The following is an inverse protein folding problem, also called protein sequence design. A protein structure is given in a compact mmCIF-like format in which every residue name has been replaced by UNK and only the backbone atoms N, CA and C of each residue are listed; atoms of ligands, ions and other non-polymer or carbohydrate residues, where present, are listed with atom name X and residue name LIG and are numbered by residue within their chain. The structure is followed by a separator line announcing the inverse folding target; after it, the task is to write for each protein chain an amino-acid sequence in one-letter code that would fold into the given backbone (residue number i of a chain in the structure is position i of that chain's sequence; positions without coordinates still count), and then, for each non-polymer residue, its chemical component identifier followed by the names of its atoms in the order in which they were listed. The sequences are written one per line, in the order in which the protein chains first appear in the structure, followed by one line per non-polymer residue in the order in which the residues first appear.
data_IF_503434407205
#
_entry.id   IF_503434407205
#
_cell.length_a   1.000
_cell.length_b   1.000
_cell.length_c   1.000
_cell.angle_alpha   90.00
_cell.angle_beta   90.00
_cell.angle_gamma   90.00
#
_symmetry.space_group_name_H-M   'P 1'
#
loop_
_entity.id
_entity.type
_entity.pdbx_description
1 polymer ?
#
# COMPACT_ATOMS: atom_id res chain seq x y z
N UNK A 1 -6.64 -7.11 -8.87
CA UNK A 1 -6.22 -5.65 -8.25
C UNK A 1 -6.59 -5.07 -6.66
N UNK A 2 -6.09 -3.93 -6.45
CA UNK A 2 -6.04 -3.54 -5.21
C UNK A 2 -6.63 -1.97 -5.10
N UNK A 3 -7.85 -1.92 -3.60
CA UNK A 3 -7.99 -0.59 -3.98
C UNK A 3 -7.73 0.00 -2.30
N UNK A 4 -7.16 1.18 -2.61
CA UNK A 4 -6.90 1.84 -0.98
C UNK A 4 -7.44 2.74 -1.47
N UNK A 5 -8.82 2.88 -0.08
CA UNK A 5 -9.38 4.30 0.19
C UNK A 5 -9.02 4.94 1.59
N UNK A 6 -8.62 6.22 1.46
CA UNK A 6 -7.89 7.59 2.41
C UNK A 6 -9.16 8.42 2.69
N UNK A 7 -10.14 7.99 3.34
CA UNK A 7 -10.84 9.17 3.60
C UNK A 7 -10.26 9.91 4.17
N UNK A 8 -10.46 11.75 4.00
CA UNK A 8 -9.85 12.27 3.90
C UNK A 8 -10.80 13.73 3.49
N UNK A 9 -11.52 14.76 3.91
CA UNK A 9 -12.27 15.74 2.87
C UNK A 9 -11.21 16.67 3.06
N UNK A 10 -11.47 17.11 1.50
CA UNK A 10 -11.29 18.70 1.18
C UNK A 10 -9.89 18.06 0.70
N UNK A 11 -9.21 17.26 0.41
CA UNK A 11 -8.21 17.39 -0.05
C UNK A 11 -8.07 18.01 -1.92
N UNK A 12 -7.15 18.65 -2.37
CA UNK A 12 -6.91 19.04 -3.68
C UNK A 12 -6.08 18.33 -4.31
N UNK A 13 -6.30 18.04 -5.86
CA UNK A 13 -5.13 17.05 -6.61
C UNK A 13 -3.88 17.46 -6.50
N UNK A 14 -3.16 18.61 -6.36
CA UNK A 14 -2.19 19.40 -6.71
C UNK A 14 -1.69 19.22 -4.92
N UNK A 15 -2.38 19.37 -4.23
CA UNK A 15 -1.99 18.92 -2.76
C UNK A 15 -1.97 17.64 -2.46
N UNK A 16 -1.94 16.28 -3.00
CA UNK A 16 -2.15 15.04 -3.16
C UNK A 16 -0.94 14.28 -3.94
N UNK A 17 0.02 13.81 -3.24
CA UNK A 17 1.12 12.96 -3.84
C UNK A 17 1.57 11.53 -3.24
N UNK A 18 1.04 10.77 -4.76
CA UNK A 18 1.27 9.27 -4.57
C UNK A 18 2.37 8.54 -5.49
N UNK A 19 3.72 8.33 -4.53
CA UNK A 19 4.71 7.67 -5.14
C UNK A 19 4.83 6.13 -5.06
N UNK A 20 4.93 5.29 -6.02
CA UNK A 20 5.51 4.18 -5.84
C UNK A 20 7.28 3.59 -6.46
N UNK A 21 7.69 3.06 -5.80
CA UNK A 21 9.03 1.80 -6.37
C UNK A 21 8.24 0.47 -7.16
N UNK A 22 7.14 0.51 -6.68
CA UNK A 22 6.61 -1.65 -7.00
C UNK A 22 6.28 -1.81 -5.59
N UNK A 23 7.15 -1.80 -5.02
CA UNK A 23 7.16 -2.41 -3.61
C UNK A 23 6.99 -1.50 -2.31
N UNK A 24 7.02 -0.50 -2.54
CA UNK A 24 6.80 0.63 -1.40
C UNK A 24 5.94 1.63 -1.75
N UNK A 25 4.57 1.79 -1.17
CA UNK A 25 3.68 2.98 -1.68
C UNK A 25 4.01 4.13 -0.36
N UNK A 26 4.11 5.25 -1.09
CA UNK A 26 3.80 6.55 -0.05
C UNK A 26 3.10 7.48 -0.56
N UNK A 27 1.96 7.95 0.54
CA UNK A 27 1.23 8.54 0.35
C UNK A 27 1.34 10.20 1.31
N UNK A 28 1.38 11.32 0.44
CA UNK A 28 1.63 12.63 1.25
C UNK A 28 0.38 13.51 0.93
N UNK A 29 -0.74 13.27 1.90
CA UNK A 29 -2.02 14.03 1.53
C UNK A 29 -2.02 15.44 2.23
N UNK A 30 -2.06 16.51 1.87
CA UNK A 30 -2.69 17.46 2.59
C UNK A 30 -4.55 17.84 2.55
N UNK A 31 -4.82 18.45 3.60
CA UNK A 31 -6.75 17.93 3.59
C UNK A 31 -6.75 18.94 4.44
N UNK A 32 -8.54 18.73 4.40
CA UNK A 32 -8.99 19.90 5.58
C UNK A 32 -9.02 21.21 5.19
N UNK A 33 -8.61 21.27 3.90
CA UNK A 33 -8.68 22.53 3.38
C UNK A 33 -7.28 23.34 3.83
N UNK A 34 -6.06 22.50 3.75
CA UNK A 34 -4.85 22.89 3.92
C UNK A 34 -4.21 23.08 5.39
N UNK A 35 -5.04 22.21 6.59
CA UNK A 35 -5.41 22.48 7.54
C UNK A 35 -4.58 21.24 8.25
N UNK A 36 -4.65 20.07 7.93
CA UNK A 36 -4.08 18.85 7.90
C UNK A 36 -3.06 18.09 7.05
N UNK A 37 -2.12 17.79 7.91
CA UNK A 37 -1.37 16.64 6.92
C UNK A 37 -1.85 15.05 7.23
N UNK A 38 -1.50 13.94 5.99
CA UNK A 38 -1.65 12.67 6.60
C UNK A 38 -0.46 12.29 5.61
N UNK A 39 0.31 11.46 5.90
CA UNK A 39 1.35 10.57 5.68
C UNK A 39 1.29 9.24 5.69
N UNK A 40 1.00 8.27 4.67
CA UNK A 40 1.10 6.90 4.98
C UNK A 40 1.89 6.31 3.90
N UNK A 41 2.73 4.92 4.47
CA UNK A 41 4.04 4.57 4.04
C UNK A 41 3.48 3.25 4.20
N UNK A 42 3.60 2.01 3.43
CA UNK A 42 2.68 0.90 3.01
C UNK A 42 4.26 0.06 2.18
N UNK A 43 5.09 -1.07 3.05
CA UNK A 43 5.37 -1.88 2.07
C UNK A 43 4.35 -2.93 1.80
N UNK A 44 4.32 -3.07 0.93
CA UNK A 44 3.20 -3.81 -0.06
C UNK A 44 3.04 -5.56 0.12
N UNK A 45 2.19 -5.91 0.21
CA UNK A 45 2.79 -7.60 0.67
C UNK A 45 3.00 -7.85 -0.85
N UNK A 46 3.39 -7.36 -1.91
CA UNK A 46 3.95 -7.82 -3.49
C UNK A 46 4.15 -6.93 -4.25
N UNK A 47 4.33 -7.04 -5.53
CA UNK A 47 4.89 -6.08 -6.26
C UNK A 47 3.36 -5.92 -7.31
N UNK A 48 3.77 -4.28 -7.61
CA UNK A 48 2.64 -3.34 -8.23
C UNK A 48 2.94 -2.91 -10.10
N UNK A 49 2.56 -2.67 -10.74
CA UNK A 49 2.62 -2.30 -11.85
C UNK A 49 2.34 -0.66 -11.54
N UNK A 50 3.44 0.10 -11.83
CA UNK A 50 3.10 1.60 -11.43
C UNK A 50 2.87 2.40 -12.29
N UNK A 51 3.12 1.72 -13.75
CA UNK A 51 2.62 2.36 -15.19
C UNK A 51 0.59 2.03 -15.27
N UNK A 52 0.37 1.38 -14.67
CA UNK A 52 -0.95 0.77 -14.51
C UNK A 52 -2.02 0.92 -13.58
N UNK A 53 -0.93 1.82 -12.67
CA UNK A 53 -2.09 2.37 -11.41
C UNK A 53 -2.43 3.48 -10.96
N UNK A 54 -2.80 3.73 -10.44
CA UNK A 54 -3.83 5.52 -10.52
C UNK A 54 -4.17 5.51 -9.14
N UNK A 55 -4.21 7.04 -8.99
CA UNK A 55 -4.70 7.70 -7.91
C UNK A 55 -5.97 8.99 -8.40
N UNK A 56 -7.29 8.86 -7.68
CA UNK A 56 -8.66 9.82 -7.86
C UNK A 56 -8.61 10.69 -6.30
N UNK A 57 -8.56 11.22 -6.72
CA UNK A 57 -8.61 12.24 -5.43
C UNK A 57 -10.07 13.13 -6.07
N UNK A 58 -11.13 12.88 -4.66
CA UNK A 58 -12.72 12.75 -4.75
C UNK A 58 -12.71 14.32 -3.45
N UNK A 59 -13.52 14.34 -3.62
CA UNK A 59 -13.91 15.67 -2.25
C UNK A 59 -14.22 14.86 -0.92
N UNK A 60 -14.21 13.76 -0.76
CA UNK A 60 -14.34 12.85 0.67
C UNK A 60 -13.13 11.56 0.97
N UNK A 61 -12.32 11.46 -0.10
CA UNK A 61 -11.31 10.40 0.20
C UNK A 61 -10.55 10.50 -1.31
N UNK A 62 -9.48 9.85 -1.58
CA UNK A 62 -8.49 9.50 -2.27
C UNK A 62 -8.85 8.13 -2.20
N UNK A 63 -8.90 7.75 -3.32
CA UNK A 63 -8.53 6.35 -3.82
C UNK A 63 -7.49 6.27 -4.74
N UNK A 64 -6.18 4.96 -3.94
CA UNK A 64 -5.12 4.69 -4.89
C UNK A 64 -5.85 3.24 -5.60
N UNK A 65 -5.67 3.14 -6.67
CA UNK A 65 -6.15 1.83 -7.36
C UNK A 65 -4.27 0.98 -7.97
N UNK A 66 -4.35 0.42 -7.75
CA UNK A 66 -2.87 -0.69 -7.83
C UNK A 66 -3.16 -1.86 -8.49
N UNK A 67 -2.53 -1.98 -9.86
CA UNK A 67 -2.46 -3.18 -10.54
C UNK A 67 -1.58 -4.28 -10.07
N UNK A 68 -1.60 -5.03 -9.29
CA UNK A 68 -0.86 -6.14 -9.30
C UNK A 68 -0.16 -6.76 -10.20
N UNK A 69 1.51 -7.04 -10.11
CA UNK A 69 2.16 -7.64 -11.29
C UNK A 69 2.15 -8.89 -11.49
N UNK A 70 1.73 -9.36 -10.12
CA UNK A 70 1.24 -11.19 -10.36
C UNK A 70 -0.28 -11.33 -9.62
N UNK A 71 -0.98 -11.83 -10.24
CA UNK A 71 -2.25 -12.10 -9.99
C UNK A 71 -2.59 -12.96 -8.60
N UNK A 72 -1.92 -12.29 -7.73
CA UNK A 72 -1.50 -12.68 -6.23
C UNK A 72 -2.96 -12.70 -5.22
N UNK A 73 -3.03 -13.93 -4.20
CA UNK A 73 -4.19 -13.23 -3.07
C UNK A 73 -3.29 -12.30 -2.15
N UNK A 74 -3.56 -11.49 -1.84
CA UNK A 74 -2.69 -10.88 -0.46
C UNK A 74 -3.44 -11.01 0.29
N UNK A 75 -3.59 -11.67 1.77
CA UNK A 75 -3.79 -11.97 2.90
C UNK A 75 -3.82 -10.66 3.78
N UNK A 76 -3.12 -8.80 3.43
CA UNK A 76 -3.10 -8.22 3.68
C UNK A 76 -2.57 -7.48 3.11
N UNK A 77 -2.46 -5.99 3.10
CA UNK A 77 -2.27 -4.76 1.94
C UNK A 77 -0.35 -4.29 2.63
N UNK A 78 -0.19 -5.00 3.61
CA UNK A 78 1.33 -5.06 4.10
C UNK A 78 2.32 -5.95 4.60
N UNK A 79 3.24 -6.33 3.41
CA UNK A 79 4.20 -7.16 3.93
C UNK A 79 4.50 -7.11 6.05
N UNK A 80 5.07 -8.10 6.38
CA UNK A 80 5.80 -7.57 7.64
C UNK A 80 6.39 -8.72 8.18
N UNK A 81 8.09 -8.74 7.84
CA UNK A 81 8.94 -9.66 8.16
C UNK A 81 8.47 -10.52 9.33
N UNK A 82 8.39 -9.78 10.73
CA UNK A 82 8.25 -10.38 11.72
C UNK A 82 7.10 -11.33 12.05
N UNK A 83 5.96 -11.19 11.12
CA UNK A 83 4.27 -12.30 11.28
C UNK A 83 4.94 -13.10 9.80
N UNK A 84 5.43 -12.84 8.85
CA UNK A 84 5.48 -13.77 7.40
C UNK A 84 6.57 -13.82 7.25
N UNK A 85 7.74 -13.32 8.00
CA UNK A 85 9.61 -14.74 8.04
C UNK A 85 9.29 -15.64 8.51
N UNK A 86 9.02 -16.63 7.54
CA UNK A 86 9.17 -18.25 8.32
C UNK A 86 9.88 -18.11 9.37
N UNK A 87 9.46 -18.23 10.31
CA UNK A 87 10.30 -19.39 11.32
C UNK A 87 10.64 -20.46 10.90
N UNK A 88 11.96 -20.80 9.95
CA UNK A 88 12.71 -21.78 10.35
C UNK A 88 13.01 -22.38 11.49
N UNK A 89 12.32 -23.41 11.48
CA UNK A 89 12.53 -24.40 12.71
C UNK A 89 11.62 -25.23 12.57
N UNK A 90 11.87 -26.80 12.63
CA UNK A 90 11.63 -28.09 12.78
C UNK A 90 11.62 -29.30 12.11
N UNK A 91 12.77 -29.88 11.75
CA UNK A 91 12.58 -31.46 11.26
C UNK A 91 13.96 -31.27 11.72
N UNK A 92 14.63 -31.88 13.08
CA UNK A 92 15.54 -32.67 13.24
C UNK A 92 15.49 -34.17 13.15
N UNK A 93 15.80 -34.61 12.44
CA UNK A 93 16.81 -36.35 12.81
C UNK A 93 16.25 -37.54 13.04
N UNK A 94 15.58 -38.11 12.20
CA UNK A 94 15.31 -39.40 12.59
C UNK A 94 16.53 -40.47 11.61
N UNK A 95 17.95 -40.43 12.10
CA UNK A 95 18.76 -41.48 11.88
C UNK A 95 18.71 -42.87 12.30
N UNK A 96 18.74 -44.17 11.70
CA UNK A 96 18.75 -45.36 12.20
C UNK A 96 18.56 -46.71 11.22
#
# INVERSE_FOLDING_TARGET
MITINVYCKGALPEDVRVTSDGQMLRLHIVHGFGKKETDLIYDLWGEVVCSESKAVVGERKVEVILKQKELAGWPRLRYDPALDGKSEGAEQQVQA
#
